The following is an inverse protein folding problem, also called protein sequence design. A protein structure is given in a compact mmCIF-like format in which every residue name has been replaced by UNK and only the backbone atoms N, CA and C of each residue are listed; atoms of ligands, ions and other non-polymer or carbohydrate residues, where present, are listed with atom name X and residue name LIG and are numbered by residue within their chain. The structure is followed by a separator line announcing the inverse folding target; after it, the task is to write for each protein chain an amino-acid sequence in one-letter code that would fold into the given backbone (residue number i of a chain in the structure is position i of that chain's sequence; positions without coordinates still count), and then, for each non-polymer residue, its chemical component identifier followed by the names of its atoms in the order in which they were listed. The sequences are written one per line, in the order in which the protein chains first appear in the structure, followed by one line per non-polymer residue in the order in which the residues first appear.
data_IF_079091882234
#
_entry.id   IF_079091882234
#
_cell.length_a   1.000
_cell.length_b   1.000
_cell.length_c   1.000
_cell.angle_alpha   90.00
_cell.angle_beta   90.00
_cell.angle_gamma   90.00
#
_symmetry.space_group_name_H-M   'P 1'
#
loop_
_entity.id
_entity.type
_entity.pdbx_description
1 polymer ?
#
# COMPACT_ATOMS: atom_id res chain seq x y z
N UNK A 1 -12.49 6.32 -18.91
CA UNK A 1 -12.43 6.15 -17.11
C UNK A 1 -12.20 4.66 -17.40
N UNK A 2 -10.65 4.39 -16.78
CA UNK A 2 -10.48 2.74 -16.17
C UNK A 2 -9.95 2.96 -15.31
N UNK A 3 -10.27 2.01 -14.41
CA UNK A 3 -9.87 1.81 -12.85
C UNK A 3 -8.94 0.22 -13.01
N UNK A 4 -7.89 0.25 -12.32
CA UNK A 4 -7.50 -0.50 -12.02
C UNK A 4 -6.67 -0.51 -10.48
N UNK A 5 -7.24 -2.21 -10.05
CA UNK A 5 -6.16 -2.29 -8.65
C UNK A 5 -4.79 -3.15 -8.78
N UNK A 6 -4.03 -1.98 -8.15
CA UNK A 6 -2.76 -2.51 -8.48
C UNK A 6 -2.03 -3.10 -6.61
N UNK A 7 -1.21 -4.20 -6.51
CA UNK A 7 -0.50 -4.35 -5.91
C UNK A 7 1.07 -4.39 -6.31
N UNK A 8 1.73 -2.99 -4.53
CA UNK A 8 3.14 -2.94 -5.53
C UNK A 8 4.05 -2.99 -4.10
N UNK A 9 5.05 -3.16 -4.20
CA UNK A 9 6.03 -3.05 -3.30
C UNK A 9 5.79 -1.40 -2.87
N UNK A 10 6.17 -1.18 -1.75
CA UNK A 10 6.98 0.16 -1.15
C UNK A 10 8.37 0.30 -1.58
N UNK A 11 8.66 1.59 -2.65
CA UNK A 11 10.46 1.67 -2.15
C UNK A 11 11.18 1.40 -0.96
N UNK A 12 10.80 2.18 -0.04
CA UNK A 12 11.66 2.24 0.87
C UNK A 12 11.75 1.09 1.70
N UNK A 13 11.35 -0.07 1.46
CA UNK A 13 11.21 -1.03 2.38
C UNK A 13 12.08 -2.19 1.34
N UNK A 14 11.72 -1.89 0.07
CA UNK A 14 12.34 -2.53 -0.86
C UNK A 14 14.56 -3.15 -0.72
N UNK A 15 14.92 -2.38 -0.33
CA UNK A 15 16.07 -2.58 0.18
C UNK A 15 16.87 -3.25 1.39
N UNK A 16 15.77 -3.57 2.30
CA UNK A 16 15.55 -3.80 3.50
C UNK A 16 15.67 -5.34 3.31
N UNK A 17 14.41 -5.70 2.29
CA UNK A 17 13.71 -7.15 2.04
C UNK A 17 15.04 -7.58 1.41
N UNK A 18 15.22 -6.75 0.40
CA UNK A 18 16.68 -7.73 -0.27
C UNK A 18 17.98 -7.79 0.57
N UNK A 19 18.14 -7.08 1.26
CA UNK A 19 19.62 -7.37 2.66
C UNK A 19 18.98 -8.87 3.09
N UNK A 20 18.01 -9.04 3.57
CA UNK A 20 17.55 -10.03 4.34
C UNK A 20 17.51 -10.79 3.73
N UNK A 21 17.05 -11.08 2.81
CA UNK A 21 17.32 -12.28 1.51
C UNK A 21 18.57 -12.93 1.55
N UNK A 22 19.64 -12.28 1.08
CA UNK A 22 20.70 -12.26 1.11
C UNK A 22 21.69 -12.48 2.08
N UNK A 23 21.55 -11.70 3.22
CA UNK A 23 21.90 -12.22 4.71
C UNK A 23 21.83 -13.66 4.82
N UNK A 24 20.29 -14.12 4.83
CA UNK A 24 20.02 -15.25 5.24
C UNK A 24 20.72 -16.43 4.42
N UNK A 25 20.58 -15.98 2.93
CA UNK A 25 21.13 -17.06 2.05
C UNK A 25 22.67 -17.25 2.76
N UNK A 26 24.00 -15.98 2.68
CA UNK A 26 25.12 -16.13 3.86
C UNK A 26 25.33 -16.76 5.09
N UNK A 27 24.37 -16.61 5.71
CA UNK A 27 23.96 -17.66 6.92
C UNK A 27 23.95 -19.16 6.61
N UNK A 28 22.94 -19.24 5.80
CA UNK A 28 23.23 -20.90 5.41
C UNK A 28 24.29 -21.04 5.09
N UNK A 29 25.11 -20.27 3.99
CA UNK A 29 26.64 -21.04 3.23
C UNK A 29 27.22 -21.43 4.79
N UNK A 30 27.04 -20.23 6.06
CA UNK A 30 28.29 -20.80 6.86
C UNK A 30 27.42 -21.79 7.93
N UNK A 31 26.80 -22.58 7.51
CA UNK A 31 25.93 -23.49 8.37
C UNK A 31 25.48 -23.13 9.66
N UNK A 32 25.01 -21.82 9.41
CA UNK A 32 24.24 -20.59 10.88
C UNK A 32 22.52 -21.11 10.13
N UNK A 33 22.12 -21.99 10.43
CA UNK A 33 20.98 -22.40 9.91
C UNK A 33 19.33 -21.61 10.86
N UNK A 34 20.01 -21.65 12.18
CA UNK A 34 18.87 -20.52 12.63
C UNK A 34 18.64 -19.13 12.37
N UNK A 35 20.45 -18.61 12.46
CA UNK A 35 20.10 -17.19 11.90
C UNK A 35 19.48 -17.24 10.40
N UNK A 36 20.12 -18.27 9.50
CA UNK A 36 19.65 -18.11 8.13
C UNK A 36 17.92 -18.52 7.85
N UNK A 37 17.59 -19.26 8.92
CA UNK A 37 15.67 -19.09 9.06
C UNK A 37 15.38 -17.85 9.89
N UNK A 38 16.14 -17.29 10.64
CA UNK A 38 15.09 -15.94 11.47
C UNK A 38 15.22 -14.68 10.69
N UNK A 39 16.46 -15.07 10.04
CA UNK A 39 16.62 -13.74 8.40
C UNK A 39 15.78 -13.80 7.50
N UNK A 40 15.32 -14.95 7.21
CA UNK A 40 14.43 -15.40 6.38
C UNK A 40 12.48 -15.12 6.72
N UNK A 41 12.72 -15.30 7.83
CA UNK A 41 11.56 -15.26 8.70
C UNK A 41 11.07 -13.57 8.68
N UNK A 42 12.05 -13.11 9.18
CA UNK A 42 12.17 -11.54 9.30
C UNK A 42 11.78 -11.20 7.87
N UNK A 43 12.78 -11.45 7.01
CA UNK A 43 12.66 -11.00 5.66
C UNK A 43 10.85 -10.94 4.43
N UNK A 44 10.34 -11.82 4.99
CA UNK A 44 8.97 -12.57 4.91
C UNK A 44 8.01 -11.18 5.13
N UNK A 45 8.01 -11.13 6.77
CA UNK A 45 7.22 -10.23 7.27
C UNK A 45 7.43 -8.77 7.07
N UNK A 46 8.48 -8.46 6.61
CA UNK A 46 8.77 -7.24 6.47
C UNK A 46 7.98 -7.24 4.94
N UNK A 47 8.40 -8.21 3.89
CA UNK A 47 7.74 -7.85 2.50
C UNK A 47 6.29 -8.48 2.64
N UNK A 48 5.58 -8.95 3.55
CA UNK A 48 4.03 -8.52 3.42
C UNK A 48 3.52 -7.53 4.01
N UNK A 49 4.53 -6.60 4.98
CA UNK A 49 3.80 -5.49 5.61
C UNK A 49 4.78 -4.53 4.70
N UNK A 50 5.08 -4.89 3.68
CA UNK A 50 5.40 -3.64 2.50
C UNK A 50 4.93 -3.74 0.96
N UNK A 51 3.84 -4.86 1.26
CA UNK A 51 2.99 -4.52 -0.05
C UNK A 51 2.01 -4.16 0.42
N UNK A 52 1.60 -2.94 -0.55
CA UNK A 52 0.63 -1.71 -0.67
C UNK A 52 -0.60 -1.83 -1.23
N UNK A 53 -1.61 -2.03 -0.86
CA UNK A 53 -2.57 -2.19 -2.20
C UNK A 53 -3.15 -0.59 -2.77
N UNK A 54 -3.23 -0.50 -4.06
CA UNK A 54 -3.62 0.73 -4.74
C UNK A 54 -4.58 0.43 -5.63
N UNK A 55 -5.15 1.71 -5.46
CA UNK A 55 -6.50 1.83 -6.40
C UNK A 55 -5.90 2.57 -7.18
N UNK A 56 -5.89 2.55 -8.82
CA UNK A 56 -5.64 3.48 -10.25
C UNK A 56 -6.80 3.41 -10.70
N UNK A 57 -7.29 5.07 -10.63
CA UNK A 57 -8.03 5.37 -11.96
C UNK A 57 -6.97 6.47 -13.10
N UNK A 58 -7.49 5.72 -14.22
CA UNK A 58 -7.39 6.62 -15.29
C UNK A 58 -7.90 7.71 -16.14
N UNK A 59 -8.51 8.62 -15.67
CA UNK A 59 -9.04 9.76 -16.26
C UNK A 59 -8.34 10.91 -16.95
N UNK A 60 -7.56 11.53 -17.95
CA UNK A 60 -7.05 12.56 -18.47
C UNK A 60 -5.79 12.38 -17.51
N UNK A 61 -5.43 12.00 -16.39
CA UNK A 61 -4.19 11.99 -15.70
C UNK A 61 -4.80 10.45 -14.67
N UNK A 62 -3.56 9.90 -14.67
CA UNK A 62 -3.53 8.61 -13.49
C UNK A 62 -3.61 9.34 -12.21
N UNK A 63 -4.57 9.33 -11.44
CA UNK A 63 -4.99 8.86 -10.27
C UNK A 63 -4.48 7.80 -9.26
N UNK A 64 -3.23 8.01 -8.44
CA UNK A 64 -3.26 6.63 -7.57
C UNK A 64 -3.78 6.78 -6.13
N UNK A 65 -4.28 5.63 -5.62
CA UNK A 65 -5.05 5.79 -4.09
C UNK A 65 -4.73 4.64 -3.38
N UNK A 66 -3.97 4.76 -2.05
CA UNK A 66 -3.94 3.65 -1.15
C UNK A 66 -4.34 4.13 -0.19
N UNK A 67 -4.37 3.07 0.90
CA UNK A 67 -5.28 3.18 1.72
C UNK A 67 -4.71 2.11 3.04
N UNK A 68 -4.50 2.42 4.33
CA UNK A 68 -3.64 1.81 5.17
C UNK A 68 -4.85 1.66 6.36
N UNK A 69 -5.31 0.57 6.83
CA UNK A 69 -5.80 1.07 8.49
C UNK A 69 -4.85 0.94 9.54
N UNK A 70 -4.76 1.58 10.27
CA UNK A 70 -3.68 2.30 11.36
C UNK A 70 -4.84 2.77 12.81
N UNK A 71 -5.03 1.30 13.51
CA UNK A 71 -6.18 1.37 14.40
C UNK A 71 -7.36 0.91 13.97
N UNK A 72 -8.05 2.09 14.75
CA UNK A 72 -10.09 2.08 14.07
C UNK A 72 -9.69 3.37 12.62
N UNK A 73 -8.81 3.73 12.44
CA UNK A 73 -8.49 4.93 11.17
C UNK A 73 -8.39 4.11 9.93
N UNK A 74 -8.83 4.63 8.74
CA UNK A 74 -7.98 4.32 7.28
C UNK A 74 -6.98 5.85 7.53
N UNK A 75 -5.52 5.65 6.88
CA UNK A 75 -4.62 6.31 6.52
C UNK A 75 -4.87 6.48 4.92
N UNK A 76 -5.35 7.44 4.14
CA UNK A 76 -5.35 7.17 2.79
C UNK A 76 -4.35 8.70 2.08
N UNK A 77 -3.68 7.92 0.84
CA UNK A 77 -3.11 9.02 0.26
C UNK A 77 -3.04 8.46 -1.15
N UNK A 78 -3.34 9.61 -2.00
CA UNK A 78 -3.77 10.21 -3.22
C UNK A 78 -2.74 10.53 -3.61
N UNK A 79 -2.31 10.45 -4.98
CA UNK A 79 -1.33 10.49 -5.67
C UNK A 79 -2.00 10.92 -7.37
N UNK A 80 -2.01 12.01 -7.82
CA UNK A 80 -2.26 12.82 -8.98
C UNK A 80 -0.71 12.46 -10.25
N UNK A 81 -0.68 11.86 -11.00
CA UNK A 81 0.75 11.62 -11.68
C UNK A 81 1.63 11.39 -11.06
N UNK A 82 1.62 10.67 -10.25
CA UNK A 82 2.91 10.50 -9.69
C UNK A 82 3.30 11.66 -8.52
N UNK A 83 2.54 12.68 -8.37
CA UNK A 83 2.63 13.53 -7.08
C UNK A 83 1.31 13.67 -5.94
N UNK A 84 2.09 13.95 -4.73
CA UNK A 84 1.19 13.80 -3.74
C UNK A 84 0.39 14.65 -3.45
N UNK A 85 -1.24 14.31 -4.06
CA UNK A 85 -2.33 15.19 -4.11
C UNK A 85 -2.86 15.68 -2.50
N UNK A 86 -3.04 14.73 -1.98
CA UNK A 86 -3.43 14.33 -0.56
C UNK A 86 -2.87 13.58 0.28
N UNK A 87 -2.74 13.52 1.24
CA UNK A 87 -2.93 12.99 2.29
C UNK A 87 -3.47 12.73 3.86
N UNK A 88 -4.02 12.19 4.56
CA UNK A 88 -5.24 12.01 5.80
C UNK A 88 -5.50 10.73 6.20
N UNK A 89 -6.08 11.17 7.42
CA UNK A 89 -6.82 10.44 7.99
C UNK A 89 -8.44 10.17 7.69
N UNK A 90 -8.87 9.37 7.55
CA UNK A 90 -10.50 9.45 6.88
C UNK A 90 -11.07 8.09 7.73
N UNK A 91 -12.29 9.10 8.74
CA UNK A 91 -12.88 8.03 9.60
C UNK A 91 -14.03 7.80 9.53
N UNK A 92 -15.03 8.86 8.65
CA UNK A 92 -16.41 8.90 7.67
C UNK A 92 -15.73 9.01 6.49
N UNK A 93 -15.81 10.20 6.29
CA UNK A 93 -15.91 10.65 4.94
C UNK A 93 -15.18 11.79 4.90
N UNK A 94 -14.15 12.29 3.54
CA UNK A 94 -13.50 13.19 2.90
C UNK A 94 -13.78 13.19 1.37
N UNK A 95 -13.75 14.87 0.79
CA UNK A 95 -13.38 14.92 0.01
C UNK A 95 -12.41 15.43 -0.36
N UNK A 96 -11.84 15.28 -1.68
CA UNK A 96 -10.99 15.70 -2.16
C UNK A 96 -10.77 15.81 -3.46
N UNK A 97 -10.87 17.28 -4.16
CA UNK A 97 -11.16 17.67 -4.97
C UNK A 97 -12.42 16.73 -6.14
N UNK A 98 -11.89 15.89 -7.26
CA UNK A 98 -13.24 15.41 -7.97
C UNK A 98 -13.22 13.57 -6.97
N UNK A 99 -12.72 13.32 -6.46
CA UNK A 99 -12.98 12.41 -5.15
C UNK A 99 -13.17 12.75 -3.86
N UNK A 100 -14.24 11.48 -3.73
CA UNK A 100 -14.61 11.36 -2.09
C UNK A 100 -14.54 10.20 -1.75
N UNK A 101 -14.52 9.94 -0.30
CA UNK A 101 -13.48 8.87 0.18
C UNK A 101 -14.58 8.76 1.69
N UNK A 102 -15.20 7.62 1.73
CA UNK A 102 -16.21 6.79 2.58
C UNK A 102 -15.91 5.84 3.39
N UNK A 103 -15.09 6.05 4.47
CA UNK A 103 -14.99 5.13 5.66
C UNK A 103 -15.77 4.37 5.93
N UNK A 104 -15.92 3.04 5.63
CA UNK A 104 -17.07 1.84 6.12
C UNK A 104 -16.25 1.31 7.27
N UNK A 105 -17.52 0.24 7.99
CA UNK A 105 -16.77 -1.09 8.49
C UNK A 105 -15.64 -2.14 7.76
N UNK A 106 -16.07 -2.12 6.75
CA UNK A 106 -15.20 -3.17 5.92
C UNK A 106 -14.26 -2.55 4.75
N UNK A 107 -14.03 -1.49 5.00
CA UNK A 107 -12.66 -0.67 4.15
C UNK A 107 -12.82 0.58 3.37
N UNK A 108 -12.21 1.41 2.86
CA UNK A 108 -12.65 2.97 2.19
C UNK A 108 -13.01 2.81 0.82
N UNK A 109 -14.40 2.83 0.81
CA UNK A 109 -14.96 3.67 -1.03
C UNK A 109 -14.61 4.83 -1.04
N UNK A 110 -14.06 4.33 -2.34
CA UNK A 110 -13.61 5.56 -3.29
C UNK A 110 -14.93 6.13 -4.85
N UNK A 111 -15.17 7.00 -4.27
CA UNK A 111 -16.04 7.90 -5.34
C UNK A 111 -15.42 8.82 -6.03
N UNK A 112 -15.59 8.90 -7.42
CA UNK A 112 -14.68 9.93 -8.68
C UNK A 112 -15.95 10.04 -9.33
N UNK A 113 -16.34 11.38 -9.53
CA UNK A 113 -17.52 12.23 -9.67
C UNK A 113 -18.95 11.59 -9.69
N UNK A 114 -18.89 11.57 -8.28
CA UNK A 114 -20.58 10.85 -7.75
C UNK A 114 -20.29 9.44 -8.20
N UNK A 115 -19.49 8.83 -9.09
CA UNK A 115 -19.48 7.46 -8.90
C UNK A 115 -18.70 6.70 -8.54
N UNK A 116 -19.26 5.43 -7.82
CA UNK A 116 -18.21 4.38 -6.91
C UNK A 116 -17.71 3.85 -8.17
N UNK A 117 -16.33 3.96 -7.71
CA UNK A 117 -14.97 3.54 -8.79
C UNK A 117 -14.22 2.19 -8.10
N UNK A 118 -14.52 1.71 -6.49
CA UNK A 118 -13.87 0.78 -5.96
C UNK A 118 -13.79 1.08 -4.42
N UNK A 119 -12.93 -0.24 -4.03
CA UNK A 119 -13.07 -0.11 -2.62
C UNK A 119 -11.55 -0.33 -2.22
N UNK A 120 -10.91 0.27 -1.56
CA UNK A 120 -9.57 0.22 -0.45
C UNK A 120 -9.82 -0.76 0.63
N UNK A 121 -8.50 -1.79 1.20
CA UNK A 121 -9.18 -2.17 2.57
C UNK A 121 -8.38 -1.38 3.68
#
# INVERSE_FOLDING_TARGET
MEVMRRMGLRKDYAPFVVILFCSSIAAYLRGMDFLGTFLLTLGFVLFSLSVERSLVILDGGEYRLSARKRGSVYEVRVLRDGSPLWSGKVLDYVEVGELALDARSDGVTVVFREKEVGKLP
#
